data_IF_177704111750
#
_entry.id   IF_177704111750
#
_cell.length_a   1.000
_cell.length_b   1.000
_cell.length_c   1.000
_cell.angle_alpha   90.00
_cell.angle_beta   90.00
_cell.angle_gamma   90.00
#
_symmetry.space_group_name_H-M   'P 1'
#
loop_
_entity.id
_entity.type
_entity.pdbx_description
1 polymer ?
#
# COMPACT_ATOMS: atom_id res chain seq x y z
N UNK A 1 14.56 -37.77 7.94
CA UNK A 1 14.23 -37.40 6.84
C UNK A 1 14.35 -36.10 6.81
N UNK A 2 15.66 -35.47 6.04
CA UNK A 2 15.47 -34.16 6.52
C UNK A 2 15.60 -33.06 5.48
N UNK A 3 13.93 -32.88 5.34
CA UNK A 3 14.11 -30.96 4.51
C UNK A 3 14.82 -30.17 4.49
N UNK A 4 16.29 -30.39 3.27
CA UNK A 4 17.46 -29.52 3.20
C UNK A 4 16.52 -28.51 2.57
N UNK A 5 15.56 -27.44 3.00
CA UNK A 5 15.55 -26.15 2.67
C UNK A 5 16.42 -25.00 2.26
N UNK A 6 17.25 -25.15 1.26
CA UNK A 6 18.60 -24.49 0.85
C UNK A 6 18.25 -23.07 1.69
N UNK A 7 18.38 -22.58 2.65
CA UNK A 7 17.72 -21.22 2.94
C UNK A 7 17.98 -20.39 1.59
N UNK A 8 17.22 -19.64 1.17
CA UNK A 8 17.20 -18.46 -0.21
C UNK A 8 18.59 -17.79 0.48
N UNK A 9 19.75 -17.77 -0.56
CA UNK A 9 20.87 -16.27 -0.51
C UNK A 9 20.07 -14.84 -0.40
N UNK A 10 20.42 -14.25 0.84
CA UNK A 10 20.43 -12.99 0.68
C UNK A 10 20.34 -11.96 -0.38
N UNK A 11 21.09 -12.60 -1.38
CA UNK A 11 21.25 -11.68 -2.82
C UNK A 11 19.89 -12.08 -3.59
N UNK A 12 19.03 -13.22 -3.14
CA UNK A 12 17.41 -13.70 -4.15
C UNK A 12 16.67 -12.53 -3.27
N UNK A 13 16.56 -12.61 -1.97
CA UNK A 13 15.91 -11.76 -1.36
C UNK A 13 16.04 -10.26 -1.90
N UNK A 14 17.52 -9.58 -2.06
CA UNK A 14 17.59 -8.50 -2.34
C UNK A 14 17.04 -8.35 -4.13
N UNK A 15 17.44 -9.12 -4.48
CA UNK A 15 16.94 -8.83 -6.33
C UNK A 15 15.68 -8.94 -6.23
N UNK A 16 14.29 -10.09 -5.43
CA UNK A 16 13.25 -9.95 -5.59
C UNK A 16 12.36 -8.85 -4.92
N UNK A 17 13.63 -8.17 -3.89
CA UNK A 17 12.67 -6.74 -3.47
C UNK A 17 13.07 -5.16 -4.20
N UNK A 18 13.80 -5.56 -4.98
CA UNK A 18 14.42 -4.25 -6.10
C UNK A 18 13.17 -4.55 -6.86
N UNK A 19 13.35 -6.16 -7.79
CA UNK A 19 11.91 -5.91 -8.66
C UNK A 19 10.79 -5.43 -9.12
N UNK A 20 10.19 -6.06 -7.35
CA UNK A 20 9.23 -5.47 -7.22
C UNK A 20 8.81 -4.23 -6.80
N UNK A 21 9.86 -3.49 -6.03
CA UNK A 21 10.31 -2.26 -5.93
C UNK A 21 9.96 -1.71 -6.92
N UNK A 22 10.69 -1.85 -7.85
CA UNK A 22 10.86 -1.34 -9.49
C UNK A 22 9.55 -0.97 -10.26
N UNK A 23 8.60 -2.23 -10.37
CA UNK A 23 7.59 -2.38 -10.85
C UNK A 23 6.30 -1.73 -10.07
N UNK A 24 6.21 -1.03 -8.53
CA UNK A 24 5.46 -0.64 -7.68
C UNK A 24 5.99 0.91 -8.31
N UNK A 25 7.10 1.12 -8.31
CA UNK A 25 7.08 2.41 -8.62
C UNK A 25 7.04 3.06 -10.19
N UNK A 26 7.00 2.47 -11.39
CA UNK A 26 6.73 2.73 -12.54
C UNK A 26 5.44 2.76 -12.53
N UNK A 27 4.21 1.88 -11.77
CA UNK A 27 3.29 1.74 -12.02
C UNK A 27 2.79 3.36 -11.59
N UNK A 28 3.12 3.59 -10.21
CA UNK A 28 2.66 4.72 -9.44
C UNK A 28 3.86 5.87 -10.63
N UNK A 29 4.95 6.03 -10.70
CA UNK A 29 5.40 7.28 -11.76
C UNK A 29 4.44 6.85 -13.56
N UNK A 30 4.19 6.03 -14.15
CA UNK A 30 3.48 6.09 -15.05
C UNK A 30 1.91 6.70 -15.23
N UNK A 31 0.90 6.63 -13.74
CA UNK A 31 -0.33 7.13 -13.69
C UNK A 31 0.37 8.76 -12.86
N UNK A 32 1.07 8.74 -12.43
CA UNK A 32 1.43 10.27 -12.14
C UNK A 32 1.95 11.34 -13.17
N UNK A 33 2.67 10.68 -14.14
CA UNK A 33 2.81 11.51 -15.16
C UNK A 33 1.60 11.13 -16.06
N UNK A 34 0.70 10.63 -16.27
CA UNK A 34 -0.25 10.63 -17.35
C UNK A 34 -1.22 11.87 -16.55
N UNK A 35 -1.61 12.04 -14.80
CA UNK A 35 -2.01 12.91 -14.34
C UNK A 35 -1.44 14.33 -14.98
N UNK A 36 -0.14 14.34 -14.33
CA UNK A 36 0.44 15.68 -14.47
C UNK A 36 0.09 16.33 -16.17
N UNK A 37 0.76 15.55 -16.72
CA UNK A 37 0.70 15.85 -18.22
C UNK A 37 -0.84 16.16 -19.27
N UNK A 38 -2.08 16.06 -17.83
CA UNK A 38 -3.42 16.37 -18.46
C UNK A 38 -3.60 15.13 -19.49
N UNK A 39 -3.40 14.03 -19.22
CA UNK A 39 -3.93 12.74 -20.18
C UNK A 39 -4.39 12.41 -19.22
N UNK A 40 -4.57 12.24 -18.31
CA UNK A 40 -5.68 11.64 -17.23
C UNK A 40 -6.55 12.66 -15.82
N UNK A 41 -7.49 12.39 -15.46
CA UNK A 41 -8.10 13.76 -14.21
C UNK A 41 -6.89 13.18 -13.18
N UNK A 42 -6.40 14.76 -12.69
CA UNK A 42 -5.94 14.24 -11.53
C UNK A 42 -6.15 14.90 -10.41
N UNK A 43 -7.97 15.14 -10.31
CA UNK A 43 -8.76 15.22 -9.13
C UNK A 43 -9.83 14.19 -9.47
N UNK A 44 -10.57 13.67 -8.61
CA UNK A 44 -9.88 13.34 -7.34
C UNK A 44 -8.52 12.16 -7.31
N UNK A 45 -7.84 12.46 -6.11
CA UNK A 45 -6.01 11.93 -6.37
C UNK A 45 -6.31 10.65 -6.31
N UNK A 46 -5.77 10.05 -7.36
CA UNK A 46 -5.93 8.44 -7.57
C UNK A 46 -7.03 7.69 -8.07
N UNK A 47 -7.71 8.78 -8.91
CA UNK A 47 -9.12 8.38 -9.51
C UNK A 47 -8.34 7.36 -11.01
N UNK A 48 -7.45 7.87 -11.40
CA UNK A 48 -6.92 7.47 -12.52
C UNK A 48 -6.33 5.89 -12.11
N UNK A 49 -5.80 5.53 -11.12
CA UNK A 49 -5.56 4.26 -11.03
C UNK A 49 -6.74 3.50 -10.12
N UNK A 50 -8.02 3.63 -10.09
CA UNK A 50 -8.93 3.13 -9.64
C UNK A 50 -10.08 2.64 -10.74
N UNK A 51 -9.94 3.89 -12.02
CA UNK A 51 -11.11 4.00 -12.88
C UNK A 51 -11.22 2.58 -14.05
N UNK A 52 -9.14 2.00 -13.82
CA UNK A 52 -9.20 1.34 -14.83
C UNK A 52 -9.17 0.25 -14.20
N UNK A 53 -9.19 -1.22 -14.97
CA UNK A 53 -8.83 -2.68 -14.40
C UNK A 53 -8.63 -3.02 -15.90
N UNK A 54 -6.83 -3.99 -15.11
CA UNK A 54 -6.07 -4.62 -16.02
C UNK A 54 -5.79 -6.15 -15.09
N UNK A 55 -5.35 -6.67 -16.14
CA UNK A 55 -5.79 -6.76 -17.91
C UNK A 55 -7.75 -6.63 -17.70
N UNK A 56 -8.59 -6.48 -18.79
CA UNK A 56 -9.96 -5.64 -18.55
C UNK A 56 -10.50 -7.07 -18.70
N UNK A 57 -12.20 -6.81 -17.82
CA UNK A 57 -12.75 -8.25 -18.15
C UNK A 57 -12.83 -8.71 -19.67
N UNK A 58 -13.33 -9.74 -20.13
CA UNK A 58 -13.32 -10.97 -18.70
C UNK A 58 -12.28 -11.56 -18.61
N UNK A 59 -11.27 -11.26 -18.85
CA UNK A 59 -9.92 -11.98 -18.13
C UNK A 59 -10.66 -12.43 -16.84
N UNK A 60 -9.60 -13.89 -16.24
CA UNK A 60 -10.49 -14.65 -15.06
C UNK A 60 -9.48 -13.97 -13.41
N UNK A 61 -8.25 -12.97 -14.06
CA UNK A 61 -7.76 -12.49 -12.81
C UNK A 61 -7.65 -11.04 -13.08
N UNK A 62 -8.45 -10.20 -12.96
CA UNK A 62 -8.02 -8.75 -13.17
C UNK A 62 -7.89 -7.64 -11.77
N UNK A 63 -7.10 -6.62 -11.98
CA UNK A 63 -7.02 -5.67 -10.49
C UNK A 63 -7.16 -4.34 -11.19
N UNK A 64 -7.28 -3.56 -10.34
CA UNK A 64 -6.88 -2.11 -10.40
C UNK A 64 -5.55 -1.73 -10.40
N UNK A 65 -4.89 -1.01 -10.89
CA UNK A 65 -3.31 -0.47 -11.19
C UNK A 65 -2.45 -0.52 -9.43
N UNK A 66 -4.07 0.60 -8.48
CA UNK A 66 -3.77 1.14 -7.38
C UNK A 66 -3.26 -0.50 -6.29
N UNK A 67 -4.08 -1.52 -6.70
CA UNK A 67 -4.27 -2.76 -6.30
C UNK A 67 -2.70 -3.54 -6.44
N UNK A 68 -2.40 -3.30 -7.78
CA UNK A 68 -0.77 -4.08 -8.26
C UNK A 68 0.14 -3.05 -7.74
N UNK A 69 0.08 -1.91 -7.17
CA UNK A 69 1.48 -0.66 -6.95
C UNK A 69 1.04 -1.58 -5.79
N UNK A 70 0.39 -1.38 -4.37
CA UNK A 70 0.41 -1.84 -2.79
C UNK A 70 0.82 -3.27 -3.07
N UNK A 71 -0.08 -4.01 -3.53
CA UNK A 71 0.89 -5.32 -4.06
C UNK A 71 2.14 -5.88 -4.06
N UNK A 72 2.67 -5.29 -4.81
CA UNK A 72 4.32 -5.07 -5.42
C UNK A 72 4.91 -4.11 -4.25
N UNK A 73 4.13 -3.02 -3.92
CA UNK A 73 5.19 -2.54 -3.09
C UNK A 73 5.44 -3.23 -1.27
N UNK A 74 4.42 -4.11 -1.32
CA UNK A 74 4.51 -4.66 0.22
C UNK A 74 5.12 -5.84 0.22
N UNK A 75 4.75 -6.72 -1.09
CA UNK A 75 6.45 -7.99 -1.47
C UNK A 75 7.18 -6.96 -1.39
N UNK A 76 7.78 -5.88 -2.03
CA UNK A 76 9.22 -5.60 -2.06
C UNK A 76 10.01 -4.90 -1.15
N UNK A 77 9.25 -4.43 -0.08
CA UNK A 77 8.99 -4.36 1.09
C UNK A 77 9.70 -5.64 2.07
N UNK A 78 8.69 -6.40 2.06
CA UNK A 78 8.88 -7.99 3.03
C UNK A 78 10.14 -8.54 2.26
N UNK A 79 10.49 -8.44 0.96
CA UNK A 79 12.09 -9.45 0.75
C UNK A 79 12.88 -8.34 1.26
N UNK A 80 12.86 -6.89 1.04
CA UNK A 80 13.59 -6.06 0.85
C UNK A 80 14.15 -6.06 2.63
N UNK A 81 13.27 -6.41 3.84
CA UNK A 81 13.87 -6.38 5.39
C UNK A 81 14.61 -7.58 5.71
N UNK A 82 13.85 -8.90 4.13
CA UNK A 82 14.79 -10.07 4.70
C UNK A 82 16.31 -9.68 4.20
N UNK A 83 16.05 -9.22 3.28
CA UNK A 83 17.46 -9.23 2.86
C UNK A 83 18.87 -8.15 3.40
N UNK A 84 18.11 -7.10 3.95
CA UNK A 84 18.81 -6.56 4.70
C UNK A 84 18.74 -7.02 6.34
N UNK A 85 18.68 -8.45 6.74
CA UNK A 85 18.69 -9.09 8.60
C UNK A 85 19.73 -8.99 8.84
N UNK A 86 21.03 -9.72 8.34
CA UNK A 86 22.35 -9.69 8.70
C UNK A 86 22.92 -8.14 8.83
N UNK A 87 22.41 -6.79 8.26
CA UNK A 87 23.35 -6.06 8.45
C UNK A 87 22.29 -5.16 9.40
N UNK A 88 21.09 -5.58 9.60
CA UNK A 88 20.23 -4.85 10.14
C UNK A 88 20.94 -5.46 11.85
N UNK A 89 20.98 -6.69 11.71
CA UNK A 89 21.29 -7.23 13.29
C UNK A 89 22.44 -6.47 14.26
N UNK A 90 23.09 -6.21 13.00
CA UNK A 90 24.47 -4.90 13.72
C UNK A 90 24.10 -3.46 14.07
N UNK A 91 22.98 -3.09 13.88
CA UNK A 91 22.67 -1.77 14.13
C UNK A 91 22.80 -1.44 15.85
N UNK A 92 23.03 -0.10 16.36
CA UNK A 92 22.71 -0.12 17.84
C UNK A 92 21.29 -0.11 18.36
N UNK A 93 20.94 -0.78 19.28
CA UNK A 93 19.93 -0.80 19.88
C UNK A 93 19.08 0.43 20.12
N UNK A 94 19.66 1.40 20.35
CA UNK A 94 18.59 2.82 20.35
C UNK A 94 18.08 3.16 18.92
N UNK A 95 18.81 3.05 17.71
CA UNK A 95 18.38 2.92 16.72
C UNK A 95 17.49 2.16 16.45
N UNK A 96 17.34 0.80 16.80
CA UNK A 96 15.94 0.01 16.67
C UNK A 96 14.84 0.16 16.96
N UNK A 97 15.42 0.58 18.27
CA UNK A 97 13.65 1.47 19.07
C UNK A 97 13.63 2.61 18.52
N UNK A 98 14.32 3.25 18.73
CA UNK A 98 13.45 4.60 17.66
C UNK A 98 12.85 4.19 16.40
N UNK A 99 13.29 3.17 15.24
CA UNK A 99 12.75 2.90 13.92
C UNK A 99 11.57 2.54 14.40
N UNK A 100 11.50 1.54 15.70
CA UNK A 100 10.38 0.68 16.20
C UNK A 100 9.31 1.43 16.59
N UNK A 101 9.79 2.33 17.39
CA UNK A 101 8.86 4.09 17.35
C UNK A 101 8.24 4.93 16.29
N UNK A 102 8.84 4.80 15.63
CA UNK A 102 8.32 5.74 14.45
C UNK A 102 7.50 5.14 13.26
N UNK A 103 7.76 3.51 13.15
CA UNK A 103 6.83 2.46 12.63
C UNK A 103 5.53 2.77 13.47
N UNK A 104 5.71 2.32 15.11
CA UNK A 104 4.23 2.56 15.27
C UNK A 104 3.72 3.84 15.34
N UNK A 105 4.76 4.66 15.41
CA UNK A 105 3.64 6.06 14.92
C UNK A 105 2.77 5.93 13.95
N UNK A 106 3.55 5.46 12.76
CA UNK A 106 2.65 5.50 11.32
C UNK A 106 1.63 4.74 11.36
N UNK A 107 1.50 3.29 12.01
CA UNK A 107 0.76 2.19 12.31
C UNK A 107 -0.39 3.31 12.87
N UNK A 108 -0.36 3.67 14.07
CA UNK A 108 -1.31 4.60 14.64
C UNK A 108 -2.09 5.43 13.62
N UNK A 109 -1.15 6.41 12.82
CA UNK A 109 -1.77 6.94 11.99
C UNK A 109 -2.67 6.82 10.72
N UNK A 110 -2.07 5.56 10.33
CA UNK A 110 -2.52 5.15 9.13
C UNK A 110 -3.90 4.37 9.56
N UNK A 111 -3.67 3.55 10.82
CA UNK A 111 -4.85 2.64 11.64
C UNK A 111 -5.90 3.63 11.61
N UNK A 112 -6.06 4.65 12.03
CA UNK A 112 -7.04 5.86 11.90
C UNK A 112 -7.38 6.12 10.65
N UNK A 113 -6.80 6.14 9.61
CA UNK A 113 -7.24 6.48 8.21
C UNK A 113 -7.93 5.30 7.89
N UNK A 114 -7.47 4.51 8.06
CA UNK A 114 -8.01 2.72 7.00
C UNK A 114 -9.22 3.38 7.61
N UNK A 115 -9.48 3.18 9.03
CA UNK A 115 -11.14 3.30 9.87
C UNK A 115 -12.02 4.75 9.56
N UNK A 116 -11.29 5.70 9.25
CA UNK A 116 -12.19 6.73 8.89
C UNK A 116 -12.62 6.36 7.25
N UNK A 117 -11.71 5.92 6.92
CA UNK A 117 -11.87 5.96 5.07
C UNK A 117 -13.27 4.46 5.34
N UNK A 118 -12.89 3.36 5.42
CA UNK A 118 -14.18 2.78 5.64
C UNK A 118 -15.69 3.45 6.17
N UNK A 119 -15.22 3.87 7.71
CA UNK A 119 -16.82 4.57 7.91
C UNK A 119 -17.13 5.83 7.07
N UNK A 120 -16.27 6.26 6.28
CA UNK A 120 -16.86 7.63 5.29
C UNK A 120 -17.21 6.69 3.87
N UNK A 121 -17.02 5.69 3.58
CA UNK A 121 -16.86 4.77 2.47
C UNK A 121 -18.58 4.35 2.71
N UNK A 122 -18.46 3.48 4.33
CA UNK A 122 -19.98 3.42 4.52
C UNK A 122 -21.53 4.48 4.43
N UNK A 123 -20.98 5.84 4.93
CA UNK A 123 -21.99 6.43 5.17
C UNK A 123 -22.28 7.07 3.63
N UNK A 124 -21.14 7.40 2.48
CA UNK A 124 -21.50 7.45 1.80
C UNK A 124 -22.44 6.81 0.56
N UNK A 125 -22.01 5.03 0.29
CA UNK A 125 -22.69 4.35 0.18
C UNK A 125 -24.37 4.01 0.73
N UNK A 126 -24.79 4.75 1.77
CA UNK A 126 -25.75 4.43 3.01
C UNK A 126 -26.60 5.67 2.10
N UNK A 127 -26.08 6.72 2.22
CA UNK A 127 -26.81 7.83 1.80
C UNK A 127 -26.85 7.89 0.15
N UNK A 128 -26.30 7.43 -0.91
CA UNK A 128 -26.31 6.69 -2.01
C UNK A 128 -27.49 6.35 -2.19
N UNK A 129 -27.75 4.67 -1.34
CA UNK A 129 -28.81 4.04 -1.37
C UNK A 129 -30.08 4.95 -1.41
N UNK A 130 -29.78 5.56 -0.02
CA UNK A 130 -31.32 6.38 0.37
C UNK A 130 -31.67 7.38 -1.16
N UNK A 131 -30.97 7.87 -1.59
CA UNK A 131 -31.23 8.60 -2.75
C UNK A 131 -31.59 7.77 -3.97
N UNK A 132 -31.51 6.24 -3.98
CA UNK A 132 -31.89 5.51 -5.22
C UNK A 132 -31.15 5.44 -6.31
N UNK A 133 -30.26 5.73 -5.97
CA UNK A 133 -29.01 5.23 -6.57
C UNK A 133 -27.63 3.80 -6.16
N UNK A 134 -28.54 2.97 -6.21
CA UNK A 134 -28.10 1.59 -5.76
C UNK A 134 -27.06 0.82 -6.73
N UNK A 135 -27.05 1.53 -7.99
CA UNK A 135 -26.09 1.08 -8.91
C UNK A 135 -24.41 1.46 -8.89
N UNK A 136 -24.50 2.52 -8.19
CA UNK A 136 -23.23 3.83 -7.78
C UNK A 136 -21.87 3.23 -7.39
N UNK A 137 -21.33 2.34 -8.27
CA UNK A 137 -20.13 2.01 -7.90
C UNK A 137 -19.16 2.55 -6.98
N UNK A 138 -18.59 1.97 -5.50
CA UNK A 138 -17.67 3.01 -4.71
C UNK A 138 -16.25 3.49 -5.50
N UNK A 139 -15.93 3.08 -6.35
CA UNK A 139 -15.06 3.24 -7.49
C UNK A 139 -14.93 4.56 -7.36
N UNK A 140 -15.95 5.53 -7.53
CA UNK A 140 -16.11 6.72 -7.92
C UNK A 140 -16.38 7.88 -6.87
N UNK A 141 -16.48 7.48 -5.08
CA UNK A 141 -16.44 8.07 -4.20
C UNK A 141 -15.50 8.74 -3.88
N UNK A 142 -15.22 9.61 -3.84
CA UNK A 142 -14.48 10.80 -3.07
C UNK A 142 -14.51 11.61 -1.91
N UNK A 143 -13.14 11.72 -0.78
CA UNK A 143 -13.77 12.79 -0.09
C UNK A 143 -13.58 14.00 -0.62
N UNK A 144 -14.34 15.06 -0.12
CA UNK A 144 -14.26 16.15 -1.13
C UNK A 144 -13.83 17.23 -0.17
N UNK A 145 -13.85 16.83 1.04
CA UNK A 145 -13.94 17.40 2.86
C UNK A 145 -12.40 17.81 2.68
N UNK A 146 -11.64 18.82 2.90
CA UNK A 146 -12.26 20.18 3.59
C UNK A 146 -12.55 21.11 2.12
N UNK A 147 -12.07 20.59 1.26
CA UNK A 147 -11.48 21.02 0.02
C UNK A 147 -12.03 20.12 -1.25
N UNK A 148 -13.14 20.61 -2.00
CA UNK A 148 -13.61 19.77 -2.97
C UNK A 148 -12.59 19.47 -4.23
N UNK A 149 -12.09 20.71 -4.34
CA UNK A 149 -10.82 21.00 -5.10
C UNK A 149 -9.41 20.37 -5.14
N UNK A 150 -9.10 19.92 -4.39
CA UNK A 150 -8.11 18.58 -3.54
C UNK A 150 -8.88 17.54 -3.10
N UNK A 151 -9.76 16.74 -3.69
CA UNK A 151 -10.72 15.73 -3.09
C UNK A 151 -9.75 14.41 -3.42
N UNK A 152 -10.14 13.16 -2.75
CA UNK A 152 -9.12 12.31 -2.57
C UNK A 152 -10.14 10.57 -3.11
N UNK A 153 -9.84 10.19 -4.15
CA UNK A 153 -10.92 8.69 -3.80
C UNK A 153 -10.98 7.95 -2.93
N UNK A 154 -11.93 7.53 -2.40
CA UNK A 154 -11.38 6.80 -1.27
C UNK A 154 -10.74 5.15 -1.52
N UNK A 155 -11.25 4.86 -2.44
CA UNK A 155 -11.03 3.30 -3.01
C UNK A 155 -9.06 3.56 -3.01
N UNK A 156 -8.63 4.28 -3.51
CA UNK A 156 -7.07 4.86 -3.51
C UNK A 156 -6.78 4.92 -2.18
N UNK A 157 -7.15 5.87 -1.73
CA UNK A 157 -6.70 6.41 -0.13
C UNK A 157 -6.87 5.14 1.29
N UNK A 158 -7.75 4.63 0.87
CA UNK A 158 -8.01 3.26 1.40
C UNK A 158 -6.67 2.57 1.55
N UNK A 159 -6.19 2.20 0.26
CA UNK A 159 -5.28 0.87 -0.24
C UNK A 159 -3.65 1.80 0.13
N UNK A 160 -3.66 2.84 -0.08
CA UNK A 160 -2.68 3.31 0.63
C UNK A 160 -2.28 3.40 2.19
N UNK A 161 -3.24 3.86 2.79
CA UNK A 161 -3.14 4.06 4.16
C UNK A 161 -2.89 2.45 4.81
N UNK A 162 -3.63 1.50 4.02
CA UNK A 162 -3.99 0.01 4.72
C UNK A 162 -2.31 -0.38 3.62
N UNK A 163 -1.63 -0.43 2.98
CA UNK A 163 -0.25 -0.34 2.27
C UNK A 163 1.05 0.05 3.88
N UNK A 164 0.09 1.45 4.02
CA UNK A 164 1.19 2.07 5.08
C UNK A 164 1.40 1.10 5.92
N UNK A 165 0.13 1.01 7.19
CA UNK A 165 -0.34 0.52 7.79
C UNK A 165 0.55 -0.95 8.50
N UNK A 166 0.39 -1.78 7.04
CA UNK A 166 1.02 -3.22 6.86
C UNK A 166 2.84 -2.95 6.74
N UNK A 167 3.13 -1.68 6.06
CA UNK A 167 4.64 -1.77 6.51
C UNK A 167 5.28 -1.53 7.65
N UNK A 168 4.38 -0.32 8.42
CA UNK A 168 4.47 0.00 9.90
C UNK A 168 4.99 -1.33 10.09
N UNK A 169 3.32 -2.21 10.14
CA UNK A 169 4.02 -3.19 11.35
C UNK A 169 4.50 -4.14 11.12
N UNK A 170 4.54 -4.85 9.91
CA UNK A 170 6.33 -5.49 9.40
C UNK A 170 6.90 -4.96 9.67
N UNK A 171 7.37 -3.45 9.60
CA UNK A 171 8.17 -3.10 10.61
C UNK A 171 8.90 -3.12 11.41
N UNK A 172 7.81 -3.00 12.78
CA UNK A 172 7.62 -3.41 14.25
C UNK A 172 8.17 -4.84 14.19
N UNK A 173 7.12 -6.24 13.81
CA UNK A 173 7.69 -7.17 13.79
C UNK A 173 9.42 -7.36 13.22
N UNK A 174 10.26 -6.65 12.33
CA UNK A 174 11.37 -7.02 11.58
C UNK A 174 11.88 -7.04 12.91
N UNK A 175 11.79 -5.43 13.57
CA UNK A 175 12.93 -4.50 14.40
C UNK A 175 12.48 -5.76 16.01
N UNK A 176 11.51 -6.27 16.25
CA UNK A 176 11.43 -7.29 17.18
C UNK A 176 12.25 -8.04 17.08
N UNK A 177 12.09 -9.28 15.72
CA UNK A 177 12.62 -10.38 15.54
C UNK A 177 14.28 -9.91 15.57
N UNK A 178 14.99 -9.01 15.18
CA UNK A 178 16.46 -8.78 15.37
C UNK A 178 16.76 -9.04 16.72
N UNK A 179 15.86 -8.75 17.65
CA UNK A 179 16.23 -8.30 19.37
C UNK A 179 16.05 -9.76 19.45
N UNK A 180 15.25 -11.07 19.11
CA UNK A 180 15.53 -12.40 20.03
C UNK A 180 16.41 -13.23 19.49
N UNK A 181 17.46 -12.64 18.67
CA UNK A 181 18.59 -13.47 18.19
C UNK A 181 19.33 -13.28 19.24
N UNK A 182 19.78 -13.34 20.18
CA UNK A 182 20.62 -13.11 21.38
C UNK A 182 20.51 -14.43 22.34
#
# INVERSE_FOLDING_TARGET
MVCWIRNPSPNVFKILSLVFLTLSFAIFIYFFLRASLGLDEFFPVGQNMVALEFPPPPFPVYAKPVTYFVFFFVLGWMFGTEAVKKRASRWPKSFRRLLFIISGFFAFLAGYEVLYNFVLWATLMSSVASHGKLEMSPDYLANTFPNPAMAWNLVFATKIFLMTLFVAFYSMYFLLSLGSEK
#
